data_IF_349442747910
#
_entry.id   IF_349442747910
#
_cell.length_a   1.000
_cell.length_b   1.000
_cell.length_c   1.000
_cell.angle_alpha   90.00
_cell.angle_beta   90.00
_cell.angle_gamma   90.00
#
_symmetry.space_group_name_H-M   'P 1'
#
loop_
_entity.id
_entity.type
_entity.pdbx_description
1 polymer ?
#
# COMPACT_ATOMS: atom_id res chain seq x y z
N UNK A 1 -2.13 6.93 -0.29
CA UNK A 1 -2.41 5.36 -1.19
C UNK A 1 -1.07 5.20 -2.28
N UNK A 2 -0.47 4.13 -2.00
CA UNK A 2 0.39 3.64 -3.33
C UNK A 2 -0.21 2.17 -3.72
N UNK A 3 0.00 2.02 -4.45
CA UNK A 3 -0.53 0.60 -5.46
C UNK A 3 0.61 0.35 -6.12
N UNK A 4 1.16 -0.83 -6.36
CA UNK A 4 2.34 -1.36 -7.10
C UNK A 4 1.81 -1.04 -8.36
N UNK A 5 3.05 -0.83 -8.90
CA UNK A 5 3.19 -1.01 -10.78
C UNK A 5 2.74 -2.57 -10.91
N UNK A 6 2.20 -2.72 -11.99
CA UNK A 6 2.01 -4.42 -12.63
C UNK A 6 3.32 -4.71 -12.92
N UNK A 7 3.60 -5.85 -13.01
CA UNK A 7 4.81 -6.48 -13.30
C UNK A 7 6.26 -6.15 -12.99
N UNK A 8 6.42 -5.21 -11.45
CA UNK A 8 7.50 -4.99 -10.51
C UNK A 8 7.00 -5.47 -9.58
N UNK A 9 8.52 -5.86 -8.56
CA UNK A 9 8.48 -5.80 -7.24
C UNK A 9 7.47 -4.67 -6.60
N UNK A 10 6.25 -5.42 -5.94
CA UNK A 10 5.57 -4.56 -5.11
C UNK A 10 6.71 -3.79 -3.60
N UNK A 11 7.29 -4.86 -3.07
CA UNK A 11 8.41 -4.22 -1.93
C UNK A 11 9.24 -3.11 -2.78
N UNK A 12 9.76 -2.64 -3.65
CA UNK A 12 10.26 -1.72 -4.37
C UNK A 12 9.57 -0.58 -4.43
N UNK A 13 8.27 -0.41 -4.66
CA UNK A 13 7.62 0.73 -4.49
C UNK A 13 7.04 1.19 -3.35
N UNK A 14 6.89 0.09 -2.59
CA UNK A 14 6.22 0.23 -0.91
C UNK A 14 7.01 0.74 -0.11
N UNK A 15 8.70 0.55 -0.31
CA UNK A 15 10.12 0.57 0.53
C UNK A 15 10.29 2.40 -0.03
N UNK A 16 9.80 2.87 -1.16
CA UNK A 16 9.88 4.01 -1.65
C UNK A 16 8.80 5.06 -0.98
N UNK A 17 7.73 4.53 -0.85
CA UNK A 17 6.99 5.59 -0.34
C UNK A 17 7.34 5.02 1.30
N UNK A 18 7.68 4.46 2.09
CA UNK A 18 8.34 4.34 3.32
C UNK A 18 9.07 5.33 3.80
N UNK A 19 9.95 5.69 2.80
CA UNK A 19 11.16 6.66 2.70
C UNK A 19 10.37 8.14 2.62
N UNK A 20 9.54 8.29 1.38
CA UNK A 20 9.26 9.29 1.95
C UNK A 20 7.75 9.66 3.30
N UNK A 21 7.35 8.55 3.23
CA UNK A 21 6.68 9.14 4.46
C UNK A 21 7.45 9.56 5.83
N UNK A 22 8.43 8.62 5.85
CA UNK A 22 9.96 9.16 7.14
C UNK A 22 10.17 10.75 6.64
N UNK A 23 10.20 11.10 5.69
CA UNK A 23 10.88 12.52 5.21
C UNK A 23 9.83 13.36 5.45
N UNK A 24 8.08 13.33 5.07
CA UNK A 24 7.60 13.56 5.41
C UNK A 24 7.32 14.17 7.03
N UNK A 25 7.47 12.76 7.76
CA UNK A 25 7.20 13.01 9.10
C UNK A 25 8.23 14.00 9.81
N UNK A 26 9.05 14.44 9.21
CA UNK A 26 10.42 15.20 9.69
C UNK A 26 9.30 16.41 9.71
N UNK A 27 9.04 17.21 8.77
CA UNK A 27 8.01 18.14 8.93
C UNK A 27 6.69 18.82 9.73
N UNK A 28 6.12 17.29 9.96
CA UNK A 28 4.69 16.83 9.58
C UNK A 28 5.06 15.45 10.56
N UNK A 29 4.91 15.85 12.26
CA UNK A 29 5.10 14.86 12.85
C UNK A 29 3.78 13.80 13.21
N UNK A 30 2.61 14.24 12.36
CA UNK A 30 1.40 13.94 12.88
C UNK A 30 0.91 13.16 11.88
N UNK A 31 2.04 13.17 10.30
CA UNK A 31 1.66 12.20 9.63
C UNK A 31 2.41 10.54 9.77
N UNK A 32 1.03 10.05 10.68
CA UNK A 32 1.95 8.77 11.07
C UNK A 32 0.99 7.61 9.68
N UNK A 33 -0.18 7.42 9.37
CA UNK A 33 -0.42 6.92 8.22
C UNK A 33 0.45 6.98 6.98
N UNK A 34 0.51 5.31 6.99
CA UNK A 34 1.22 4.99 5.41
C UNK A 34 0.58 3.91 4.98
N UNK A 35 -0.72 4.10 3.49
CA UNK A 35 -2.08 3.55 3.18
C UNK A 35 -0.86 3.34 1.81
N UNK A 36 -1.02 2.04 2.05
CA UNK A 36 -0.25 1.01 0.64
C UNK A 36 -0.62 -0.34 1.00
N UNK A 37 -0.96 -0.80 -0.53
CA UNK A 37 -0.98 -2.38 -0.90
C UNK A 37 -2.50 -2.49 -0.90
N UNK A 38 -2.94 -3.26 -1.33
CA UNK A 38 -4.17 -4.39 -2.15
C UNK A 38 -4.22 -5.88 -1.68
N UNK A 39 -5.08 -6.16 -2.13
CA UNK A 39 -5.20 -8.19 -2.07
C UNK A 39 -3.93 -8.48 -2.44
N UNK A 40 -3.39 -8.37 -3.55
CA UNK A 40 -2.28 -9.19 -4.40
C UNK A 40 -0.91 -9.03 -3.43
N UNK A 41 -0.99 -8.11 -2.47
CA UNK A 41 0.43 -7.58 -2.26
C UNK A 41 0.35 -6.68 -0.89
N UNK A 42 -0.51 -7.20 0.11
CA UNK A 42 -0.82 -7.16 1.43
C UNK A 42 0.35 -7.57 2.29
N UNK A 43 1.02 -8.59 2.01
CA UNK A 43 2.30 -9.40 2.82
C UNK A 43 3.42 -8.20 2.31
N UNK A 44 3.51 -7.27 1.74
CA UNK A 44 4.80 -6.58 0.97
C UNK A 44 4.49 -5.42 1.79
N UNK A 45 3.39 -4.80 1.93
CA UNK A 45 2.79 -3.62 2.52
C UNK A 45 3.18 -3.49 4.10
N UNK A 46 2.61 -4.89 4.25
CA UNK A 46 3.12 -5.11 5.68
C UNK A 46 3.91 -5.25 5.89
N UNK A 47 5.58 -5.50 5.24
CA UNK A 47 6.98 -5.72 5.85
C UNK A 47 7.21 -4.17 5.97
N UNK A 48 6.70 -3.73 4.64
CA UNK A 48 7.61 -2.14 3.88
C UNK A 48 6.83 -0.99 5.33
N UNK A 49 5.98 -1.49 6.54
CA UNK A 49 5.39 -0.22 7.54
C UNK A 49 4.36 -0.11 6.99
N UNK A 50 3.16 -0.10 6.30
CA UNK A 50 2.13 0.02 6.24
C UNK A 50 1.71 -0.09 7.28
N UNK A 51 0.77 1.47 7.52
CA UNK A 51 -0.09 1.44 8.62
C UNK A 51 -1.59 1.14 8.11
N UNK A 52 -1.92 0.57 7.24
CA UNK A 52 -3.16 0.74 6.57
C UNK A 52 -3.29 0.06 5.47
N UNK A 53 -3.85 -0.80 5.03
CA UNK A 53 -3.83 -1.47 4.00
C UNK A 53 -5.77 -2.03 2.74
N UNK A 54 -5.59 -1.91 1.98
CA UNK A 54 -7.51 -1.64 1.66
C UNK A 54 -7.11 -3.14 0.43
N UNK A 55 -8.32 -3.82 1.16
CA UNK A 55 -8.52 -5.08 0.65
C UNK A 55 -10.00 -5.38 0.46
N UNK A 56 -10.15 -5.94 -1.11
CA UNK A 56 -11.40 -5.87 -1.56
C UNK A 56 -11.57 -6.98 -1.92
N UNK A 57 -11.31 -7.58 -3.06
CA UNK A 57 -11.30 -9.27 -3.73
C UNK A 57 -11.17 -9.88 -2.73
N UNK A 58 -10.68 -10.13 -1.82
CA UNK A 58 -10.47 -11.34 -0.89
C UNK A 58 -11.38 -11.19 -0.07
N UNK A 59 -11.93 -9.98 0.39
CA UNK A 59 -13.38 -10.46 1.36
C UNK A 59 -14.31 -10.12 0.75
N UNK A 60 -14.39 -9.53 -0.20
CA UNK A 60 -16.18 -9.69 -0.79
C UNK A 60 -16.05 -10.30 -2.23
N UNK A 61 -14.86 -11.28 -2.95
CA UNK A 61 -14.95 -12.24 -3.89
C UNK A 61 -14.43 -11.05 -5.34
N UNK A 62 -14.62 -11.66 -6.18
CA UNK A 62 -14.69 -10.99 -7.55
C UNK A 62 -15.93 -10.49 -8.26
N UNK A 63 -15.82 -9.17 -8.46
CA UNK A 63 -16.50 -7.92 -9.23
C UNK A 63 -16.65 -8.93 -10.52
N UNK A 64 -18.49 -8.80 -10.14
CA UNK A 64 -19.36 -8.72 -11.77
C UNK A 64 -18.85 -7.94 -13.31
N UNK A 65 -19.04 -8.46 -13.92
CA UNK A 65 -18.52 -7.75 -15.14
C UNK A 65 -19.82 -6.97 -15.39
N UNK A 66 -19.62 -5.75 -15.35
CA UNK A 66 -20.92 -4.41 -15.88
C UNK A 66 -21.11 -4.45 -17.13
N UNK A 67 -22.21 -5.09 -17.62
CA UNK A 67 -22.45 -5.36 -19.24
C UNK A 67 -23.10 -4.24 -19.97
#
# INVERSE_FOLDING_TARGET
MCVAPRGLDPEDAFRRLAALGARVRQTHPEATALSMGMSADLEAAVRAGATQVRIGSDVLGARDAVG
#
